data_IF_246070483969
#
_entry.id   IF_246070483969
#
_cell.length_a   1.000
_cell.length_b   1.000
_cell.length_c   1.000
_cell.angle_alpha   90.00
_cell.angle_beta   90.00
_cell.angle_gamma   90.00
#
_symmetry.space_group_name_H-M   'P 1'
#
loop_
_entity.id
_entity.type
_entity.pdbx_description
1 polymer ?
#
# COMPACT_ATOMS: atom_id res chain seq x y z
N UNK A 1 -2.53 -8.46 22.20
CA UNK A 1 -2.83 -9.33 21.04
C UNK A 1 -2.15 -8.52 19.88
N UNK A 2 -1.90 -8.68 18.19
CA UNK A 2 -1.22 -8.73 18.00
C UNK A 2 -1.34 -8.65 16.40
N UNK A 3 -1.35 -7.54 15.69
CA UNK A 3 -1.68 -7.79 14.09
C UNK A 3 -0.33 -7.43 13.33
N UNK A 4 0.07 -7.96 12.26
CA UNK A 4 0.48 -7.33 11.29
C UNK A 4 -0.24 -6.67 9.92
N UNK A 5 0.71 -5.68 9.44
CA UNK A 5 0.48 -4.98 8.07
C UNK A 5 1.57 -4.75 7.21
N UNK A 6 1.57 -5.30 5.94
CA UNK A 6 2.47 -4.85 4.89
C UNK A 6 1.90 -4.27 3.89
N UNK A 7 2.96 -3.50 3.56
CA UNK A 7 2.95 -2.82 2.22
C UNK A 7 3.70 -3.66 1.22
N UNK A 8 2.98 -3.89 -0.08
CA UNK A 8 3.79 -4.82 -1.12
C UNK A 8 3.60 -4.27 -2.66
N UNK A 9 4.29 -3.37 -3.42
CA UNK A 9 4.28 -3.27 -4.15
C UNK A 9 4.75 -4.86 -5.40
N UNK A 10 3.30 -5.14 -5.73
CA UNK A 10 3.30 -6.32 -6.91
C UNK A 10 4.26 -6.38 -7.88
N UNK A 11 4.51 -5.34 -8.46
CA UNK A 11 5.21 -5.94 -9.90
C UNK A 11 4.24 -5.85 -10.62
N UNK A 12 4.00 -5.22 -11.65
CA UNK A 12 3.37 -4.88 -12.44
C UNK A 12 3.20 -6.09 -13.91
N UNK A 13 2.33 -6.93 -14.17
CA UNK A 13 2.53 -8.11 -15.49
C UNK A 13 2.95 -7.19 -16.88
N UNK A 14 2.42 -5.87 -16.95
CA UNK A 14 2.63 -4.86 -17.86
C UNK A 14 4.29 -4.71 -17.91
N UNK A 15 5.04 -5.34 -19.15
CA UNK A 15 6.16 -5.08 -19.31
C UNK A 15 7.53 -5.80 -18.75
N UNK A 16 6.91 -6.91 -18.23
CA UNK A 16 7.25 -7.82 -17.28
C UNK A 16 8.32 -8.47 -18.40
N UNK A 17 8.02 -8.82 -19.72
CA UNK A 17 9.14 -9.58 -20.92
C UNK A 17 10.63 -9.12 -20.12
N UNK A 18 10.91 -7.58 -19.96
CA UNK A 18 12.56 -7.48 -19.88
C UNK A 18 12.57 -7.84 -18.33
N UNK A 19 11.79 -8.38 -17.74
CA UNK A 19 12.27 -9.15 -16.11
C UNK A 19 13.10 -10.20 -16.05
N UNK A 20 13.17 -10.91 -17.07
CA UNK A 20 13.96 -12.26 -17.44
C UNK A 20 13.38 -13.33 -16.75
N UNK A 21 14.54 -13.84 -15.38
CA UNK A 21 13.75 -14.54 -14.47
C UNK A 21 13.17 -14.12 -13.36
N UNK A 22 12.91 -12.37 -13.53
CA UNK A 22 11.86 -12.12 -12.32
C UNK A 22 10.85 -12.01 -13.06
N UNK A 23 10.29 -12.35 -14.02
CA UNK A 23 8.68 -12.24 -14.63
C UNK A 23 8.03 -12.74 -13.77
N UNK A 24 6.55 -12.27 -13.78
CA UNK A 24 5.64 -12.78 -13.02
C UNK A 24 5.31 -14.00 -12.69
N UNK A 25 5.57 -14.76 -13.88
CA UNK A 25 4.96 -16.29 -14.31
C UNK A 25 6.14 -17.19 -13.12
N UNK A 26 7.41 -16.92 -12.58
CA UNK A 26 8.29 -17.09 -11.87
C UNK A 26 8.11 -16.64 -10.95
N UNK A 27 7.97 -15.51 -10.26
CA UNK A 27 7.44 -14.92 -9.13
C UNK A 27 6.14 -15.55 -8.32
N UNK A 28 5.11 -16.06 -9.03
CA UNK A 28 3.81 -16.29 -8.89
C UNK A 28 4.04 -17.11 -7.43
N UNK A 29 4.79 -18.16 -7.43
CA UNK A 29 4.80 -19.02 -6.87
C UNK A 29 5.56 -18.53 -5.03
N UNK A 30 6.84 -18.34 -5.56
CA UNK A 30 7.52 -17.73 -4.48
C UNK A 30 6.97 -16.61 -3.74
N UNK A 31 6.11 -15.75 -4.22
CA UNK A 31 5.35 -14.99 -3.50
C UNK A 31 4.30 -15.26 -2.66
N UNK A 32 3.34 -16.25 -3.21
CA UNK A 32 2.35 -17.10 -2.25
C UNK A 32 2.91 -17.64 -1.16
N UNK A 33 4.12 -18.71 -1.65
CA UNK A 33 4.50 -19.56 -0.30
C UNK A 33 4.85 -17.99 0.67
N UNK A 34 5.13 -17.25 0.17
CA UNK A 34 6.11 -16.05 1.38
C UNK A 34 5.12 -15.39 2.21
N UNK A 35 4.10 -15.45 1.43
CA UNK A 35 2.50 -14.83 1.72
C UNK A 35 1.86 -15.66 2.89
N UNK A 36 2.05 -16.84 3.00
CA UNK A 36 1.37 -18.42 3.76
C UNK A 36 2.53 -17.95 4.65
N UNK A 37 3.59 -18.38 4.80
CA UNK A 37 4.66 -18.38 5.38
C UNK A 37 4.54 -17.08 6.43
N UNK A 38 4.22 -15.70 6.06
CA UNK A 38 4.12 -14.61 6.90
C UNK A 38 2.98 -14.36 7.39
N UNK A 39 1.90 -15.16 7.15
CA UNK A 39 0.71 -15.13 7.45
C UNK A 39 0.12 -13.86 7.84
N UNK A 40 0.27 -12.89 7.09
CA UNK A 40 0.20 -11.21 7.26
C UNK A 40 -1.31 -11.69 7.94
N UNK A 41 -1.95 -10.27 8.46
CA UNK A 41 -3.23 -9.94 8.93
C UNK A 41 -3.91 -8.91 7.38
N UNK A 42 -3.20 -7.82 6.91
CA UNK A 42 -3.77 -7.06 6.33
C UNK A 42 -2.32 -6.94 5.47
N UNK A 43 -3.06 -7.11 3.83
CA UNK A 43 -1.91 -6.85 2.95
C UNK A 43 -2.01 -5.39 1.85
N UNK A 44 -1.38 -4.29 2.04
CA UNK A 44 -1.61 -3.10 0.82
C UNK A 44 -0.74 -3.80 -0.47
N UNK A 45 -1.33 -3.69 -1.31
CA UNK A 45 -0.54 -4.57 -2.85
C UNK A 45 -0.75 -3.23 -3.75
N UNK A 46 0.11 -2.83 -4.33
CA UNK A 46 0.75 -1.80 -5.50
C UNK A 46 0.79 -2.45 -6.65
N UNK A 47 0.89 -1.88 -8.01
CA UNK A 47 0.75 -2.48 -8.97
C UNK A 47 -0.17 -3.94 -9.60
N UNK A 48 -0.77 -4.17 -8.90
CA UNK A 48 -2.01 -5.10 -9.13
C UNK A 48 -2.24 -5.25 -10.41
N UNK A 49 -2.17 -6.00 -11.30
CA UNK A 49 -2.83 -5.97 -12.91
C UNK A 49 -3.99 -6.96 -13.18
N UNK A 50 -4.85 -6.55 -14.00
CA UNK A 50 -6.11 -7.03 -14.22
C UNK A 50 -5.97 -8.44 -14.29
N UNK A 51 -4.81 -9.25 -15.11
CA UNK A 51 -4.15 -10.70 -14.87
C UNK A 51 -4.11 -11.15 -13.53
N UNK A 52 -2.82 -10.64 -12.55
CA UNK A 52 -2.63 -10.68 -11.42
C UNK A 52 -3.89 -10.95 -9.85
N UNK A 53 -5.01 -9.94 -10.32
CA UNK A 53 -6.29 -10.02 -9.39
C UNK A 53 -6.82 -11.72 -9.12
N UNK A 54 -6.57 -12.52 -10.52
CA UNK A 54 -7.18 -13.55 -10.70
C UNK A 54 -5.91 -14.42 -9.56
N UNK A 55 -4.92 -14.57 -9.69
CA UNK A 55 -4.35 -15.05 -8.71
C UNK A 55 -4.48 -14.65 -7.20
N UNK A 56 -4.51 -13.79 -7.19
CA UNK A 56 -4.88 -13.02 -5.22
C UNK A 56 -6.07 -13.74 -4.73
N UNK A 57 -7.66 -13.89 -5.85
CA UNK A 57 -8.42 -14.46 -5.42
C UNK A 57 -8.52 -15.77 -5.57
N UNK A 58 -7.53 -16.25 -6.33
CA UNK A 58 -7.66 -17.77 -6.06
C UNK A 58 -6.74 -18.81 -5.10
N UNK A 59 -5.47 -17.34 -4.79
CA UNK A 59 -4.90 -18.21 -3.94
C UNK A 59 -4.79 -17.38 -2.66
N UNK A 60 -5.42 -16.43 -1.68
CA UNK A 60 -5.92 -16.07 -0.86
C UNK A 60 -7.61 -16.04 -0.63
N UNK A 61 -7.97 -17.25 -0.63
CA UNK A 61 -8.97 -17.65 0.14
C UNK A 61 -9.58 -17.26 1.54
N UNK A 62 -8.70 -17.18 2.07
CA UNK A 62 -9.01 -16.53 3.63
C UNK A 62 -8.76 -15.16 3.53
N UNK A 63 -8.39 -14.17 2.66
CA UNK A 63 -8.57 -12.82 2.51
C UNK A 63 -9.74 -12.51 2.01
N UNK A 64 -10.24 -11.23 2.49
CA UNK A 64 -11.27 -10.17 1.61
C UNK A 64 -10.21 -8.94 0.88
N UNK A 65 -11.08 -9.24 -0.51
CA UNK A 65 -9.84 -8.33 -1.65
C UNK A 65 -10.78 -7.12 -1.14
N UNK A 66 -10.12 -5.91 -1.36
CA UNK A 66 -11.21 -4.41 -1.64
C UNK A 66 -10.26 -3.56 -2.24
N UNK A 67 -10.36 -2.89 -3.37
CA UNK A 67 -9.78 -1.92 -3.76
C UNK A 67 -10.40 -1.85 -5.67
N UNK A 68 -9.75 -1.54 -6.21
CA UNK A 68 -10.16 -1.14 -7.94
C UNK A 68 -8.91 -0.99 -8.52
N UNK A 69 -8.97 -0.90 -10.19
CA UNK A 69 -8.07 -0.50 -10.80
C UNK A 69 -8.03 0.75 -11.10
N UNK A 70 -7.43 1.39 -11.56
CA UNK A 70 -6.84 2.84 -11.80
C UNK A 70 -7.52 3.62 -12.92
N UNK A 71 -7.47 2.83 -13.77
CA UNK A 71 -7.97 3.96 -15.25
C UNK A 71 -9.78 3.65 -15.59
N UNK A 72 -10.01 4.20 -16.62
CA UNK A 72 -11.87 4.85 -16.61
C UNK A 72 -12.30 3.69 -16.71
N UNK A 73 -12.18 2.59 -17.75
CA UNK A 73 -12.89 1.52 -17.95
C UNK A 73 -12.32 0.74 -16.93
N UNK A 74 -12.08 1.07 -15.84
CA UNK A 74 -11.67 -0.25 -14.84
C UNK A 74 -10.86 -1.17 -14.81
N UNK A 75 -9.65 -0.84 -15.74
CA UNK A 75 -8.39 -1.90 -15.82
C UNK A 75 -7.42 -1.34 -16.01
N UNK A 76 -5.96 -1.82 -16.27
CA UNK A 76 -5.08 -1.50 -16.39
C UNK A 76 -4.13 -2.37 -14.53
N UNK A 77 -3.43 -1.42 -14.15
CA UNK A 77 -2.74 -1.63 -12.43
C UNK A 77 -3.64 -1.15 -11.39
N UNK A 78 -4.26 -1.73 -10.36
CA UNK A 78 -4.88 -1.27 -9.17
C UNK A 78 -3.99 -1.82 -8.18
N UNK A 79 -4.57 -0.96 -7.01
CA UNK A 79 -4.20 -0.73 -5.65
C UNK A 79 -5.03 -1.62 -5.02
N UNK A 80 -4.79 -2.63 -3.96
CA UNK A 80 -6.15 -3.28 -3.34
C UNK A 80 -5.55 -3.41 -1.69
N UNK A 81 -6.12 -3.85 -0.79
CA UNK A 81 -5.98 -4.41 0.60
C UNK A 81 -6.43 -5.56 0.37
N UNK A 82 -5.92 -6.56 1.09
CA UNK A 82 -6.13 -7.88 1.62
C UNK A 82 -6.02 -7.85 3.07
N UNK A 83 -7.49 -8.63 3.98
CA UNK A 83 -7.89 -8.43 4.63
C UNK A 83 -8.02 -9.98 5.58
N UNK A 84 -7.62 -10.37 6.29
CA UNK A 84 -8.18 -11.63 7.25
C UNK A 84 -9.31 -11.55 7.00
N UNK A 85 -10.35 -12.82 6.58
CA UNK A 85 -11.68 -12.71 7.50
C UNK A 85 -11.89 -13.12 8.77
N UNK A 86 -10.93 -14.22 9.18
CA UNK A 86 -10.90 -14.46 10.79
C UNK A 86 -10.54 -13.71 11.66
N UNK A 87 -9.58 -12.67 11.29
CA UNK A 87 -9.01 -11.68 12.33
C UNK A 87 -9.79 -10.63 12.17
N UNK A 88 -10.45 -10.02 10.76
CA UNK A 88 -11.04 -8.91 10.43
C UNK A 88 -12.06 -8.56 10.33
N UNK A 89 -13.18 -7.74 10.20
CA UNK A 89 -14.47 -7.55 9.43
C UNK A 89 -14.46 -5.90 8.98
N UNK A 90 -14.12 -6.43 6.91
CA UNK A 90 -14.69 -5.15 6.27
C UNK A 90 -15.99 -4.33 7.30
N UNK A 91 -15.85 -3.01 7.75
CA UNK A 91 -16.95 -1.87 8.07
C UNK A 91 -17.56 -1.39 6.42
N UNK A 92 -16.43 -0.89 6.13
CA UNK A 92 -16.93 0.06 4.93
C UNK A 92 -15.75 0.28 4.15
N UNK A 93 -15.49 0.51 2.74
CA UNK A 93 -14.61 0.82 2.07
C UNK A 93 -15.17 1.54 0.85
N UNK A 94 -14.27 2.27 0.35
CA UNK A 94 -13.93 3.15 -0.61
C UNK A 94 -12.90 3.43 -1.45
N UNK A 95 -12.97 3.62 -2.87
CA UNK A 95 -11.49 4.18 -3.80
C UNK A 95 -12.32 5.65 -4.24
N UNK A 96 -11.04 6.36 -4.44
CA UNK A 96 -11.02 7.66 -4.80
C UNK A 96 -9.79 8.03 -5.64
N UNK A 97 -9.92 8.61 -6.86
CA UNK A 97 -8.82 8.85 -7.93
C UNK A 97 -8.03 10.18 -7.10
N UNK A 98 -6.50 10.35 -6.68
CA UNK A 98 -5.81 11.32 -6.96
C UNK A 98 -5.74 12.35 -7.84
N UNK A 99 -6.70 13.28 -7.35
CA UNK A 99 -7.09 14.65 -8.84
C UNK A 99 -8.21 15.41 -8.42
N UNK A 100 -8.34 16.55 -8.83
CA UNK A 100 -9.51 17.60 -8.72
C UNK A 100 -10.99 17.13 -8.55
N UNK A 101 -10.98 15.51 -9.40
CA UNK A 101 -12.19 15.36 -9.10
C UNK A 101 -12.42 13.99 -8.51
N UNK A 102 -12.24 13.70 -7.21
CA UNK A 102 -11.94 12.00 -6.72
C UNK A 102 -12.92 11.54 -6.98
N UNK A 103 -13.99 11.20 -7.10
CA UNK A 103 -15.06 10.18 -7.80
C UNK A 103 -15.41 10.40 -9.09
N UNK A 104 -14.22 10.85 -9.96
CA UNK A 104 -14.40 10.28 -11.17
C UNK A 104 -13.27 9.49 -11.92
N UNK A 105 -13.94 8.21 -12.66
CA UNK A 105 -12.63 7.10 -12.97
C UNK A 105 -12.47 8.42 -14.07
N UNK A 106 -10.58 7.27 -13.83
CA UNK A 106 -9.59 7.94 -14.75
C UNK A 106 -9.05 9.38 -14.42
N UNK A 107 -9.60 10.17 -13.45
CA UNK A 107 -9.32 11.43 -13.51
C UNK A 107 -7.92 11.49 -12.61
N UNK A 108 -6.89 12.36 -13.26
CA UNK A 108 -6.14 12.85 -12.63
C UNK A 108 -5.53 14.33 -12.64
N UNK A 109 -4.74 14.70 -12.15
CA UNK A 109 -4.06 16.29 -12.39
C UNK A 109 -3.11 16.42 -13.76
N UNK A 110 -3.10 17.35 -13.83
CA UNK A 110 -2.14 18.45 -15.07
C UNK A 110 -0.80 17.86 -15.34
N UNK A 111 -0.25 18.19 -13.95
CA UNK A 111 1.05 17.67 -13.58
C UNK A 111 0.96 16.07 -13.38
N UNK A 112 0.63 15.22 -13.34
CA UNK A 112 0.34 13.80 -13.50
C UNK A 112 1.47 12.67 -14.70
N UNK A 113 1.56 12.30 -14.35
CA UNK A 113 2.04 11.33 -15.70
C UNK A 113 0.55 10.45 -16.23
N UNK A 114 0.71 9.78 -17.52
CA UNK A 114 -0.12 9.38 -18.40
C UNK A 114 -0.79 8.74 -17.32
N UNK A 115 -0.36 8.21 -16.35
CA UNK A 115 -1.54 7.09 -15.39
C UNK A 115 -1.84 7.88 -14.19
N UNK A 116 -3.11 7.51 -13.92
CA UNK A 116 -4.38 7.86 -12.66
C UNK A 116 -3.76 7.08 -11.45
N UNK A 117 -3.91 7.96 -10.59
CA UNK A 117 -3.76 7.28 -9.03
C UNK A 117 -4.60 7.26 -8.28
N UNK A 118 -4.84 6.14 -7.53
CA UNK A 118 -6.41 6.37 -6.81
C UNK A 118 -5.25 5.98 -5.38
N UNK A 119 -6.41 5.85 -3.82
CA UNK A 119 -6.57 5.68 -3.13
C UNK A 119 -7.51 4.42 -2.74
N UNK A 120 -7.30 3.40 -1.64
CA UNK A 120 -8.33 2.86 -1.28
C UNK A 120 -8.06 2.82 0.45
N UNK A 121 -9.25 3.31 0.70
CA UNK A 121 -9.64 3.65 2.22
C UNK A 121 -10.60 2.45 2.34
N UNK A 122 -10.20 1.70 3.61
CA UNK A 122 -10.87 0.68 4.04
C UNK A 122 -11.48 1.01 5.62
N UNK A 123 -12.33 0.73 6.07
CA UNK A 123 -12.49 0.93 7.74
C UNK A 123 -12.86 -0.87 8.43
N UNK A 124 -11.68 -1.14 9.32
CA UNK A 124 -11.84 -1.87 9.68
C UNK A 124 -12.25 -2.43 11.15
N UNK A 125 -12.45 -3.63 11.71
CA UNK A 125 -12.76 -3.93 13.08
C UNK A 125 -12.06 -5.48 13.11
N UNK A 126 -11.16 -5.44 14.16
CA UNK A 126 -10.51 -6.86 14.88
C UNK A 126 -11.47 -6.68 15.30
N UNK A 127 -12.14 -8.82 15.11
CA UNK A 127 -13.11 -9.64 15.51
C UNK A 127 -12.54 -9.57 17.06
N UNK A 128 -11.57 -10.05 17.68
CA UNK A 128 -11.70 -9.87 19.00
C UNK A 128 -11.53 -9.10 19.91
N UNK A 129 -10.33 -7.73 19.73
CA UNK A 129 -10.84 -6.71 20.47
C UNK A 129 -11.90 -5.63 20.19
N UNK A 130 -12.16 -5.64 19.14
CA UNK A 130 -13.51 -4.71 18.40
C UNK A 130 -12.93 -3.42 18.01
N UNK A 131 -11.58 -3.26 18.20
CA UNK A 131 -11.08 -2.45 18.34
C UNK A 131 -11.01 -1.71 16.08
N UNK A 132 -11.34 -0.90 16.16
CA UNK A 132 -11.62 0.34 14.68
C UNK A 132 -10.60 0.90 14.59
N UNK A 133 -9.94 1.02 12.78
CA UNK A 133 -9.10 1.46 12.41
C UNK A 133 -9.43 1.79 10.94
N UNK A 134 -8.70 2.90 10.02
CA UNK A 134 -8.74 2.66 9.11
C UNK A 134 -7.40 2.05 8.50
N UNK A 135 -7.16 2.03 7.33
CA UNK A 135 -6.60 1.81 6.16
C UNK A 135 -6.88 2.19 4.87
N UNK A 136 -5.86 3.48 4.44
CA UNK A 136 -5.49 3.68 3.66
C UNK A 136 -4.10 2.87 2.50
N UNK A 137 -4.52 2.73 1.17
CA UNK A 137 -3.61 2.29 0.01
C UNK A 137 -3.45 2.68 -0.87
N UNK A 138 -2.24 3.15 -1.07
CA UNK A 138 -2.01 4.14 -2.32
C UNK A 138 -0.86 3.82 -3.45
N UNK A 139 -0.56 4.03 -4.55
CA UNK A 139 0.78 4.28 -5.34
C UNK A 139 0.69 5.35 -6.28
N UNK A 140 1.91 6.28 -4.64
CA UNK A 140 1.96 7.79 -5.85
C UNK A 140 2.00 7.65 -7.14
N UNK A 141 2.22 8.76 -8.53
CA UNK A 141 2.96 9.06 -9.41
C UNK A 141 4.67 9.18 -9.89
N UNK A 142 5.00 8.38 -10.71
CA UNK A 142 6.56 7.99 -10.19
C UNK A 142 6.99 9.27 -11.45
N UNK A 143 6.64 10.08 -12.11
CA UNK A 143 7.37 11.23 -12.39
C UNK A 143 7.59 12.61 -12.01
N UNK A 144 5.81 12.60 -11.64
CA UNK A 144 5.71 14.41 -11.40
C UNK A 144 5.76 14.34 -10.31
N UNK A 145 7.01 15.29 -9.25
CA UNK A 145 6.80 15.64 -8.29
C UNK A 145 6.02 16.33 -7.41
N UNK A 146 5.41 17.46 -8.56
CA UNK A 146 4.37 18.14 -7.91
C UNK A 146 2.89 17.16 -7.93
N UNK A 147 2.30 16.29 -8.71
CA UNK A 147 1.56 15.14 -8.92
C UNK A 147 1.59 14.08 -7.55
N UNK A 148 3.17 13.97 -6.93
CA UNK A 148 2.94 13.29 -5.69
C UNK A 148 2.23 13.52 -4.44
N UNK A 149 2.53 15.57 -4.74
CA UNK A 149 2.32 16.39 -3.18
C UNK A 149 0.83 16.79 -3.45
N UNK A 150 -0.09 16.99 -4.98
CA UNK A 150 -1.06 17.28 -4.81
C UNK A 150 -1.94 15.84 -3.99
N UNK A 151 -1.41 14.38 -4.73
CA UNK A 151 -1.93 13.25 -4.41
C UNK A 151 -1.77 13.00 -3.26
N UNK A 152 -1.02 13.15 -2.03
CA UNK A 152 -0.84 13.47 -0.76
C UNK A 152 -1.92 14.36 -0.08
N UNK A 153 -1.78 15.59 -0.61
CA UNK A 153 -2.97 16.39 -0.25
C UNK A 153 -4.45 15.88 -0.30
N UNK A 154 -4.28 15.07 -1.31
CA UNK A 154 -5.99 14.00 -1.70
C UNK A 154 -6.44 13.37 -0.52
N UNK A 155 -5.11 12.66 -0.24
CA UNK A 155 -5.33 11.59 1.18
C UNK A 155 -5.12 12.22 2.37
N UNK A 156 -4.62 12.94 2.29
CA UNK A 156 -4.50 13.96 3.77
C UNK A 156 -5.84 14.62 4.24
N UNK A 157 -6.44 15.25 3.17
CA UNK A 157 -7.42 15.90 3.23
C UNK A 157 -8.66 14.60 3.47
N UNK A 158 -8.57 13.71 2.56
CA UNK A 158 -9.77 12.48 3.58
C UNK A 158 -9.69 11.99 4.56
N UNK A 159 -8.23 11.86 4.61
CA UNK A 159 -8.12 11.50 6.02
C UNK A 159 -8.89 12.08 7.05
N UNK A 160 -8.29 13.38 6.97
CA UNK A 160 -8.87 14.65 7.52
C UNK A 160 -10.53 14.80 7.76
N UNK A 161 -11.53 15.03 6.91
CA UNK A 161 -12.74 14.56 6.03
C UNK A 161 -13.48 13.23 7.24
N UNK A 162 -12.72 12.70 6.70
CA UNK A 162 -13.00 10.94 7.54
C UNK A 162 -13.28 10.86 8.97
N UNK A 163 -11.74 11.71 9.56
CA UNK A 163 -11.67 12.12 10.82
C UNK A 163 -12.51 13.00 11.58
N UNK A 164 -13.13 13.95 10.83
CA UNK A 164 -13.85 15.08 11.98
C UNK A 164 -15.25 14.32 11.75
N UNK A 165 -15.89 13.30 10.82
CA UNK A 165 -17.21 12.49 11.06
C UNK A 165 -16.70 11.87 12.59
N UNK A 166 -15.65 10.59 12.30
CA UNK A 166 -15.70 10.01 13.24
C UNK A 166 -14.03 9.33 13.92
N UNK A 167 -13.25 10.06 14.56
CA UNK A 167 -11.96 9.82 14.69
C UNK A 167 -11.36 8.39 14.89
N UNK A 168 -10.99 7.60 13.60
CA UNK A 168 -10.87 6.61 14.30
C UNK A 168 -9.10 6.64 13.92
N UNK A 169 -8.51 5.66 14.53
CA UNK A 169 -7.09 5.93 13.96
C UNK A 169 -6.72 5.54 12.54
N UNK A 170 -5.48 5.33 12.27
CA UNK A 170 -5.43 5.34 10.59
C UNK A 170 -4.02 4.93 10.35
N UNK A 171 -3.92 3.86 8.94
CA UNK A 171 -2.33 3.40 8.74
C UNK A 171 -2.98 4.20 7.31
N UNK A 172 -1.75 3.94 6.65
CA UNK A 172 -1.36 4.75 5.47
C UNK A 172 0.08 3.89 4.95
N UNK A 173 -0.73 3.10 3.90
CA UNK A 173 0.57 2.17 3.20
C UNK A 173 0.60 2.40 1.50
N UNK A 174 1.72 2.19 0.85
CA UNK A 174 1.97 2.37 -0.90
C UNK A 174 3.47 2.59 -0.92
N UNK A 175 3.64 2.41 -2.05
CA UNK A 175 4.51 3.25 -3.30
C UNK A 175 4.52 4.66 -3.19
N UNK A 176 5.40 5.16 -2.46
CA UNK A 176 4.88 6.71 -2.77
C UNK A 176 5.75 7.46 -4.03
N UNK A 177 6.62 6.42 -4.34
CA UNK A 177 7.31 6.93 -5.50
C UNK A 177 8.19 8.57 -5.26
N UNK A 178 8.78 8.50 -3.78
CA UNK A 178 9.05 9.41 -2.93
C UNK A 178 10.26 9.22 -2.24
N UNK A 179 11.10 10.25 -2.34
CA UNK A 179 12.41 9.77 -1.02
C UNK A 179 11.85 10.69 0.00
N UNK A 180 12.47 9.95 1.28
CA UNK A 180 12.21 10.79 3.20
C UNK A 180 12.05 12.12 2.61
N UNK A 181 13.07 12.79 2.25
CA UNK A 181 13.55 14.62 2.03
C UNK A 181 12.62 14.73 0.90
N UNK A 182 11.89 14.28 0.47
CA UNK A 182 10.30 15.08 -1.00
C UNK A 182 9.13 15.86 -0.02
N UNK A 183 9.07 16.97 -0.80
CA UNK A 183 8.10 17.72 -0.22
C UNK A 183 6.59 16.98 -0.08
N UNK A 184 6.39 15.95 -0.55
CA UNK A 184 4.72 14.57 -0.55
C UNK A 184 5.33 14.03 0.80
N UNK A 185 6.66 13.48 1.43
CA UNK A 185 6.69 13.09 2.41
C UNK A 185 6.93 14.03 3.58
N UNK A 186 7.25 15.32 3.60
CA UNK A 186 7.65 16.11 4.13
C UNK A 186 6.23 16.87 4.75
N UNK A 187 5.35 16.86 4.02
CA UNK A 187 3.75 17.37 4.02
C UNK A 187 3.03 16.15 4.70
N UNK A 188 3.37 15.20 5.12
CA UNK A 188 2.41 13.75 5.58
C UNK A 188 3.19 14.03 6.59
N UNK A 189 5.03 14.08 6.84
CA UNK A 189 4.88 14.15 8.31
C UNK A 189 4.08 15.10 8.87
N UNK A 190 4.36 16.30 8.49
CA UNK A 190 4.05 17.58 9.28
C UNK A 190 2.43 17.98 9.22
N UNK A 191 1.55 17.32 8.69
CA UNK A 191 0.16 16.83 8.60
C UNK A 191 -0.28 17.16 10.24
N UNK A 192 -0.61 18.80 10.55
CA UNK A 192 -1.23 18.87 12.10
C UNK A 192 -2.45 18.65 12.23
N UNK A 193 -3.53 18.46 11.73
CA UNK A 193 -5.24 17.84 11.77
C UNK A 193 -4.87 16.47 12.23
N UNK A 194 -3.93 16.03 11.69
CA UNK A 194 -4.11 13.94 12.06
C UNK A 194 -2.45 13.80 11.96
N UNK A 195 -1.52 13.92 13.36
CA UNK A 195 -0.50 13.50 13.35
C UNK A 195 -0.31 12.08 13.03
N UNK A 196 0.84 11.73 11.62
CA UNK A 196 1.20 10.53 11.19
C UNK A 196 2.74 10.73 11.93
N UNK A 197 2.86 9.34 11.99
CA UNK A 197 4.62 8.79 12.25
C UNK A 197 4.76 7.61 11.14
N UNK A 198 6.33 7.91 10.45
CA UNK A 198 6.72 6.92 9.58
C UNK A 198 7.17 5.75 10.52
N UNK A 199 6.23 4.61 10.37
CA UNK A 199 6.70 3.69 11.53
C UNK A 199 8.13 2.88 10.68
N UNK A 200 7.99 3.47 9.32
CA UNK A 200 8.97 2.78 8.79
C UNK A 200 10.22 3.30 8.31
N UNK A 201 10.54 4.69 9.21
CA UNK A 201 11.68 5.27 8.99
C UNK A 201 12.99 4.73 8.97
N UNK A 202 13.32 3.61 9.55
CA UNK A 202 14.90 2.89 9.75
C UNK A 202 15.08 2.28 8.47
N UNK A 203 13.92 1.71 8.08
CA UNK A 203 14.32 1.10 6.57
C UNK A 203 14.22 2.20 5.24
N UNK A 204 15.66 1.49 5.05
CA UNK A 204 16.65 2.76 3.99
C UNK A 204 16.64 2.37 2.60
N UNK A 205 16.08 0.96 2.49
CA UNK A 205 16.03 0.39 1.35
C UNK A 205 15.35 -0.28 0.83
N UNK A 206 13.75 0.37 0.27
CA UNK A 206 12.55 -0.66 -0.03
C UNK A 206 12.41 -0.83 -1.56
N UNK A 207 13.06 -0.31 -2.65
CA UNK A 207 13.28 -0.34 -4.21
C UNK A 207 14.69 -0.49 -4.34
N UNK A 208 14.59 -1.81 -5.35
CA UNK A 208 16.50 -2.10 -5.50
C UNK A 208 16.38 -2.57 -7.16
N UNK A 209 15.35 -2.47 -7.90
CA UNK A 209 15.17 -2.46 -9.34
C UNK A 209 15.48 -3.87 -10.06
N UNK A 210 15.45 -5.34 -9.01
CA UNK A 210 16.22 -6.52 -8.96
C UNK A 210 17.17 -6.75 -9.11
N UNK A 211 17.95 -5.69 -8.05
CA UNK A 211 19.39 -5.08 -7.51
C UNK A 211 20.27 -4.83 -8.71
N UNK A 212 19.54 -4.07 -9.63
CA UNK A 212 20.07 -2.92 -10.56
C UNK A 212 20.33 -1.73 -9.98
N UNK A 213 19.78 -1.22 -9.08
CA UNK A 213 19.98 -0.37 -8.72
C UNK A 213 20.67 0.14 -7.21
N UNK A 214 21.49 0.66 -6.45
CA UNK A 214 21.29 1.34 -5.35
C UNK A 214 20.02 1.38 -4.78
N UNK A 215 19.93 0.49 -3.86
CA UNK A 215 18.37 0.84 -3.29
C UNK A 215 18.00 1.72 -2.51
N UNK A 216 16.62 2.05 -2.61
CA UNK A 216 16.58 3.58 -2.65
C UNK A 216 14.93 3.74 -1.77
N UNK A 217 15.03 4.22 -0.77
CA UNK A 217 13.51 4.08 0.35
C UNK A 217 12.28 4.96 -0.78
N UNK A 218 11.31 4.06 -0.72
CA UNK A 218 9.69 4.90 -1.50
C UNK A 218 8.73 4.37 -1.01
N UNK A 219 8.83 3.20 -0.17
CA UNK A 219 7.88 2.63 0.24
C UNK A 219 7.66 2.86 1.70
N UNK A 220 6.64 2.67 2.30
CA UNK A 220 6.28 3.51 3.66
C UNK A 220 4.78 2.69 4.29
N UNK A 221 4.76 3.05 5.68
CA UNK A 221 3.64 2.17 6.47
C UNK A 221 4.03 3.77 7.53
N UNK A 222 3.13 4.50 7.25
CA UNK A 222 2.44 5.37 8.05
C UNK A 222 1.59 5.08 9.09
N UNK A 223 1.40 5.48 10.79
CA UNK A 223 0.32 6.04 11.29
C UNK A 223 0.38 6.37 12.15
N UNK A 224 -1.25 6.93 12.79
CA UNK A 224 -1.44 7.79 14.02
C UNK A 224 -0.75 7.32 15.30
N UNK A 225 -0.66 8.25 15.48
CA UNK A 225 0.30 8.62 17.14
C UNK A 225 -0.07 7.24 17.87
N UNK A 226 -1.79 7.27 18.13
CA UNK A 226 -2.19 5.96 19.06
C UNK A 226 -1.89 4.78 18.47
N UNK A 227 -1.84 4.33 17.45
CA UNK A 227 -1.38 3.40 16.62
C UNK A 227 0.40 2.96 16.02
N UNK A 228 0.96 4.42 16.25
CA UNK A 228 2.47 3.90 16.03
C UNK A 228 3.08 3.78 17.47
N UNK A 229 2.46 4.33 18.63
CA UNK A 229 3.05 4.06 19.76
C UNK A 229 3.32 2.40 20.09
N UNK A 230 2.07 1.48 19.38
CA UNK A 230 1.67 0.51 19.83
C UNK A 230 2.59 -0.75 18.53
N UNK A 231 3.12 0.26 17.83
CA UNK A 231 4.15 -0.58 16.92
C UNK A 231 5.35 -1.15 17.72
N UNK A 232 5.39 -2.57 17.73
CA UNK A 232 6.82 -3.57 18.31
C UNK A 232 7.70 -4.09 17.60
N UNK A 233 7.40 -3.85 16.12
CA UNK A 233 8.71 -4.68 15.73
C UNK A 233 8.09 -4.11 13.62
N UNK A 234 9.10 -3.67 13.26
CA UNK A 234 8.94 -3.50 11.74
C UNK A 234 10.44 -3.91 11.19
N UNK A 235 10.27 -3.96 9.46
CA UNK A 235 11.21 -4.67 8.73
C UNK A 235 10.86 -5.56 7.19
N UNK A 236 11.99 -5.59 6.51
CA UNK A 236 11.54 -6.00 5.32
C UNK A 236 11.02 -7.68 5.11
N UNK A 237 10.42 -8.11 4.12
CA UNK A 237 10.68 -9.59 3.64
C UNK A 237 11.87 -10.04 3.24
N UNK A 238 12.03 -11.20 3.00
CA UNK A 238 13.31 -11.50 2.70
C UNK A 238 12.60 -11.90 1.10
N UNK A 239 13.16 -11.13 0.14
CA UNK A 239 12.64 -10.71 -1.40
C UNK A 239 13.16 -11.97 -2.28
N UNK A 240 14.21 -12.43 -1.90
CA UNK A 240 14.47 -13.91 -2.93
C UNK A 240 14.56 -15.19 -2.64
N UNK A 241 13.85 -15.93 -3.36
CA UNK A 241 13.69 -16.95 -3.09
C UNK A 241 14.55 -18.21 -4.68
N UNK A 242 15.41 -18.63 -4.31
CA UNK A 242 16.32 -19.36 -5.77
C UNK A 242 16.98 -18.60 -7.15
N UNK A 243 17.36 -17.39 -7.02
CA UNK A 243 17.95 -16.50 -8.01
C UNK A 243 16.54 -16.07 -8.11
N UNK A 244 15.33 -16.31 -7.84
CA UNK A 244 14.01 -15.18 -8.63
C UNK A 244 13.80 -14.36 -7.05
N UNK A 245 13.45 -12.67 -7.49
CA UNK A 245 12.80 -11.88 -6.56
C UNK A 245 11.19 -11.72 -6.40
N UNK A 246 10.63 -11.72 -5.15
CA UNK A 246 9.41 -11.62 -5.17
C UNK A 246 8.87 -10.41 -5.50
N UNK A 247 9.94 -9.29 -5.84
CA UNK A 247 9.44 -8.00 -6.59
C UNK A 247 10.43 -7.08 -6.85
N UNK A 248 10.66 -5.96 -7.43
CA UNK A 248 11.75 -5.12 -7.39
C UNK A 248 11.55 -4.11 -6.21
N UNK A 249 10.79 -3.91 -5.44
CA UNK A 249 10.64 -3.89 -4.04
C UNK A 249 10.53 -5.30 -2.99
N UNK A 250 11.22 -4.83 -1.91
CA UNK A 250 11.04 -5.29 -0.61
C UNK A 250 9.83 -4.92 -0.21
N UNK A 251 8.96 -5.89 -0.10
CA UNK A 251 7.69 -5.93 0.64
C UNK A 251 8.03 -5.46 2.31
N UNK A 252 7.95 -4.36 2.81
CA UNK A 252 7.80 -4.00 4.37
C UNK A 252 6.20 -4.15 5.18
N UNK A 253 6.87 -3.95 6.58
CA UNK A 253 5.59 -4.52 7.40
C UNK A 253 6.34 -3.61 8.86
N UNK A 254 4.84 -3.94 9.72
CA UNK A 254 5.05 -3.67 10.76
C UNK A 254 4.19 -4.11 11.69
N UNK A 255 4.34 -5.14 12.85
CA UNK A 255 3.55 -5.25 13.86
C UNK A 255 2.91 -4.42 14.74
N UNK A 256 1.59 -4.33 15.28
CA UNK A 256 1.26 -3.52 16.16
C UNK A 256 0.25 -4.38 17.48
N UNK A 257 0.94 -4.32 18.32
CA UNK A 257 0.38 -4.79 19.49
C UNK A 257 -1.04 -4.01 20.26
N UNK A 258 -2.55 -4.68 20.41
CA UNK A 258 -3.10 -4.49 20.99
C UNK A 258 -3.36 -4.78 22.35
N UNK A 259 -4.32 -3.32 22.90
CA UNK A 259 -4.07 -4.65 24.10
C UNK A 259 -5.00 -5.51 24.51
#
# INVERSE_FOLDING_TARGET
>A
MKFNVVSFNFRTWFGADGDGINNYIHRVGPIFEKIFEAAPDIIGFQEVSDRQIVYLERLLPDYQLVGQFREADFTGEGTFIAVRKDRFQVLAYNTFWLSPTPYVPGSRFEEQSGCPRICNVVRLRHRESGFIFRMFNTHLDHIGEEARVLGMQCILSELERLNSIAPFPAIITGDMNAKPESKAMTLCCEFAPVPLTDVSAELTSTFHGFKQLIGIKIDYIYMTANLASRVVATGLWDNEKNGCYLSDHYPIWAEVQLD
#
